data_IF_814664226229
#
_entry.id   IF_814664226229
#
_cell.length_a   1.000
_cell.length_b   1.000
_cell.length_c   1.000
_cell.angle_alpha   90.00
_cell.angle_beta   90.00
_cell.angle_gamma   90.00
#
_symmetry.space_group_name_H-M   'P 1'
#
loop_
_entity.id
_entity.type
_entity.pdbx_description
1 polymer ?
#
# COMPACT_ATOMS: atom_id res chain seq x y z
N UNK A 1 16.22 10.51 -6.35
CA UNK A 1 16.81 11.15 -5.42
C UNK A 1 18.31 10.15 -5.64
N UNK A 2 19.38 10.58 -6.71
CA UNK A 2 20.38 9.65 -7.23
C UNK A 2 21.09 9.57 -5.48
N UNK A 3 22.78 8.83 -5.74
CA UNK A 3 23.29 8.40 -4.16
C UNK A 3 23.63 9.87 -3.96
N UNK A 4 23.82 9.57 -2.33
CA UNK A 4 24.97 10.75 -1.75
C UNK A 4 25.84 10.51 -1.91
N UNK A 5 26.88 11.60 -2.42
CA UNK A 5 28.23 11.28 -2.38
C UNK A 5 28.80 10.50 -0.67
N UNK A 6 29.33 9.94 -1.13
CA UNK A 6 30.06 8.81 0.04
C UNK A 6 31.56 8.72 -0.33
N UNK A 7 32.52 8.68 0.88
CA UNK A 7 33.99 8.82 0.53
C UNK A 7 34.18 7.09 1.03
N UNK A 8 32.74 6.17 1.31
CA UNK A 8 32.94 4.96 0.94
C UNK A 8 32.39 4.30 -0.15
N UNK A 9 32.63 3.42 -0.51
CA UNK A 9 32.44 2.67 -2.29
C UNK A 9 31.11 2.38 -2.33
N UNK A 10 30.27 2.57 -1.08
CA UNK A 10 28.86 2.05 -0.82
C UNK A 10 27.84 3.04 -1.23
N UNK A 11 27.20 2.90 -2.56
CA UNK A 11 25.98 4.31 -2.51
C UNK A 11 24.96 4.10 -1.30
N UNK A 12 25.10 5.43 -0.94
CA UNK A 12 23.95 5.49 0.07
C UNK A 12 22.50 6.42 -0.18
N UNK A 13 21.77 6.42 -0.27
CA UNK A 13 20.41 6.82 -0.50
C UNK A 13 19.71 7.38 0.60
N UNK A 14 18.40 8.26 -0.12
CA UNK A 14 18.13 8.88 1.36
C UNK A 14 17.60 8.14 2.22
N UNK A 15 16.50 6.90 1.63
CA UNK A 15 15.83 6.06 2.21
C UNK A 15 17.29 5.20 3.26
N UNK A 16 18.53 5.48 3.32
CA UNK A 16 19.44 4.52 4.01
C UNK A 16 19.34 5.72 5.70
N UNK A 17 19.23 6.73 5.13
CA UNK A 17 19.35 7.82 6.32
C UNK A 17 18.01 8.49 7.29
N UNK A 18 16.81 8.37 6.18
CA UNK A 18 15.23 8.75 6.95
C UNK A 18 14.22 7.95 6.74
N UNK A 19 13.57 7.91 7.27
CA UNK A 19 12.41 6.91 6.82
C UNK A 19 11.09 8.10 6.06
N UNK A 20 11.22 8.16 5.06
CA UNK A 20 10.45 8.58 4.02
C UNK A 20 8.93 8.53 4.14
N UNK A 21 7.95 9.54 4.46
CA UNK A 21 6.38 9.31 4.23
C UNK A 21 5.89 10.69 3.36
N UNK A 22 4.75 10.40 2.56
CA UNK A 22 4.46 11.76 1.75
C UNK A 22 2.95 11.87 2.86
N UNK A 23 2.04 13.16 2.02
CA UNK A 23 1.09 13.64 2.47
C UNK A 23 0.19 14.17 1.46
N UNK A 24 -0.83 13.53 0.54
CA UNK A 24 -1.36 14.75 -0.41
C UNK A 24 -1.95 15.68 0.09
N UNK A 25 -2.30 16.34 1.43
CA UNK A 25 -2.84 17.42 1.97
C UNK A 25 -1.99 17.78 3.14
N UNK A 26 -2.11 18.74 3.42
CA UNK A 26 -1.99 18.96 5.28
C UNK A 26 -3.52 18.54 6.02
N UNK A 27 -4.69 18.58 5.38
CA UNK A 27 -5.66 18.15 6.25
C UNK A 27 -6.00 16.20 6.01
N UNK A 28 -5.17 16.05 5.34
CA UNK A 28 -5.07 14.39 5.35
C UNK A 28 -4.24 14.32 6.57
N UNK A 29 -3.03 14.54 6.51
CA UNK A 29 -1.90 14.76 7.49
C UNK A 29 -2.55 14.92 9.26
N UNK A 30 -3.95 15.68 9.30
CA UNK A 30 -3.69 16.12 10.03
C UNK A 30 -5.35 14.93 10.71
N UNK A 31 -5.88 14.89 9.84
CA UNK A 31 -7.29 13.69 9.94
C UNK A 31 -6.32 11.94 10.63
N UNK A 32 -5.08 11.90 9.79
CA UNK A 32 -4.54 10.84 10.29
C UNK A 32 -3.93 10.66 11.28
N UNK A 33 -3.11 12.02 11.88
CA UNK A 33 -2.67 12.05 13.34
C UNK A 33 -3.89 11.76 14.54
N UNK A 34 -5.10 11.98 13.97
CA UNK A 34 -6.14 11.93 15.84
C UNK A 34 -6.22 10.71 15.65
N UNK A 35 -6.40 10.65 17.55
CA UNK A 35 -6.07 9.54 18.02
C UNK A 35 -7.16 8.60 17.50
N UNK A 36 -6.56 7.01 17.33
CA UNK A 36 -7.33 5.86 17.08
C UNK A 36 -7.78 5.30 18.22
N UNK A 37 -8.65 4.71 18.02
CA UNK A 37 -8.91 2.89 18.91
C UNK A 37 -8.05 2.15 19.14
N UNK A 38 -7.39 2.11 19.88
CA UNK A 38 -6.24 0.81 20.45
C UNK A 38 -7.19 0.10 19.90
N UNK A 39 -6.73 -0.60 18.56
CA UNK A 39 -6.91 -2.66 18.22
C UNK A 39 -6.86 -3.09 19.52
N UNK A 40 -7.85 -3.72 20.26
CA UNK A 40 -7.71 -4.43 21.16
C UNK A 40 -7.97 -5.95 20.73
N UNK A 41 -6.82 -6.97 20.93
CA UNK A 41 -6.64 -8.01 20.38
C UNK A 41 -6.01 -8.43 18.81
N UNK A 42 -6.49 -8.88 18.33
CA UNK A 42 -5.90 -9.58 16.74
C UNK A 42 -6.71 -8.59 15.93
N UNK A 43 -5.95 -7.87 15.07
CA UNK A 43 -6.39 -7.10 13.83
C UNK A 43 -7.10 -8.05 12.83
N UNK A 44 -8.02 -6.80 11.97
CA UNK A 44 -8.59 -7.53 10.99
C UNK A 44 -7.91 -7.31 9.67
N UNK A 45 -7.47 -7.90 9.07
CA UNK A 45 -6.89 -7.80 7.44
C UNK A 45 -8.14 -8.37 6.44
N UNK A 46 -9.01 -7.38 4.93
CA UNK A 46 -9.08 -7.83 4.28
C UNK A 46 -8.51 -8.13 3.09
N UNK A 47 -7.80 -9.26 2.49
CA UNK A 47 -7.43 -9.73 1.42
C UNK A 47 -8.51 -9.13 -0.04
N UNK A 48 -8.08 -8.47 -0.37
CA UNK A 48 -9.03 -8.23 -1.93
C UNK A 48 -8.19 -8.48 -3.30
N UNK A 49 -7.95 -9.49 -3.76
CA UNK A 49 -7.02 -10.26 -4.96
C UNK A 49 -8.19 -10.31 -6.00
N UNK A 50 -7.58 -10.50 -7.15
CA UNK A 50 -7.75 -10.70 -8.81
C UNK A 50 -6.68 -11.30 -9.42
N UNK A 51 -6.48 -12.51 -9.61
CA UNK A 51 -5.55 -13.52 -9.62
C UNK A 51 -5.59 -14.04 -11.29
N UNK A 52 -5.14 -13.26 -12.18
CA UNK A 52 -5.10 -13.87 -13.78
C UNK A 52 -3.70 -14.73 -13.99
N UNK A 53 -3.69 -15.17 -15.08
CA UNK A 53 -2.77 -15.85 -15.86
C UNK A 53 -1.60 -14.89 -16.03
N UNK A 54 -1.67 -13.43 -16.40
CA UNK A 54 -0.61 -12.24 -16.38
C UNK A 54 -0.12 -12.14 -15.42
N UNK A 55 -0.76 -12.47 -13.93
CA UNK A 55 -0.34 -12.08 -12.82
C UNK A 55 0.04 -13.08 -11.90
N UNK A 56 0.61 -14.30 -12.28
CA UNK A 56 0.99 -15.46 -11.49
C UNK A 56 1.48 -15.02 -10.01
N UNK A 57 2.45 -13.75 -10.02
CA UNK A 57 2.69 -13.03 -8.38
C UNK A 57 1.70 -13.13 -7.39
N UNK A 58 0.28 -12.44 -7.96
CA UNK A 58 -0.62 -12.66 -7.18
C UNK A 58 -0.92 -13.84 -6.50
N UNK A 59 -0.82 -14.52 -7.16
CA UNK A 59 -1.13 -15.80 -6.40
C UNK A 59 -0.33 -16.24 -4.96
N UNK A 60 0.67 -15.71 -5.04
CA UNK A 60 1.94 -15.62 -4.66
C UNK A 60 1.68 -15.04 -3.47
N UNK A 61 1.44 -13.41 -3.72
CA UNK A 61 1.19 -13.04 -2.34
C UNK A 61 -0.40 -12.96 -1.62
N UNK A 62 -0.87 -13.74 -2.01
CA UNK A 62 -2.57 -14.01 -1.13
C UNK A 62 -1.97 -15.38 -0.65
N UNK A 63 -0.73 -15.60 -0.38
CA UNK A 63 -0.17 -17.47 0.46
C UNK A 63 0.51 -16.54 1.46
N UNK A 64 1.10 -15.10 1.17
CA UNK A 64 2.08 -14.41 2.38
C UNK A 64 0.53 -13.95 3.12
N UNK A 65 0.09 -13.67 2.21
CA UNK A 65 -1.24 -13.17 3.51
C UNK A 65 -2.16 -13.84 4.26
N UNK A 66 -2.08 -15.23 3.71
CA UNK A 66 -2.92 -16.11 4.63
C UNK A 66 -2.37 -15.95 4.99
N UNK A 67 -0.88 -16.16 5.68
CA UNK A 67 0.26 -17.21 6.51
C UNK A 67 0.62 -16.53 7.14
N UNK A 68 -0.40 -15.07 7.61
CA UNK A 68 -0.25 -13.97 8.67
C UNK A 68 -1.27 -14.85 9.44
N UNK A 69 -2.49 -15.46 9.36
CA UNK A 69 -3.57 -16.16 10.35
C UNK A 69 -3.25 -16.10 11.71
N UNK A 70 -2.10 -16.39 12.13
CA UNK A 70 -1.39 -16.33 13.20
C UNK A 70 -1.64 -14.66 14.21
N UNK A 71 -1.30 -13.78 13.07
CA UNK A 71 -1.16 -12.38 13.72
C UNK A 71 -2.34 -11.52 13.73
N UNK A 72 -2.84 -11.81 12.56
CA UNK A 72 -4.05 -11.04 12.03
C UNK A 72 -5.60 -12.17 11.83
N UNK A 73 -6.41 -11.57 11.30
CA UNK A 73 -7.97 -12.18 11.31
C UNK A 73 -7.91 -11.85 10.01
N UNK A 74 -7.85 -12.48 9.16
CA UNK A 74 -7.63 -12.29 7.49
C UNK A 74 -9.17 -12.55 6.87
N UNK A 75 -10.06 -11.74 6.32
CA UNK A 75 -11.07 -11.59 5.54
C UNK A 75 -10.58 -11.95 3.83
N UNK A 76 -10.66 -13.38 3.14
CA UNK A 76 -10.59 -13.33 2.24
C UNK A 76 -11.65 -13.07 0.79
N UNK A 77 -11.57 -11.84 -0.20
CA UNK A 77 -12.28 -11.67 -1.11
C UNK A 77 -11.22 -12.05 -2.49
N UNK A 78 -11.48 -13.06 -2.80
CA UNK A 78 -10.19 -13.62 -4.06
C UNK A 78 -11.59 -13.99 -5.57
N UNK A 79 -10.39 -13.50 -6.65
CA UNK A 79 -11.20 -13.88 -7.66
C UNK A 79 -12.96 -13.30 -7.99
N UNK A 80 -13.91 -14.42 -7.46
CA UNK A 80 -15.48 -14.10 -7.96
C UNK A 80 -15.94 -13.21 -6.61
N UNK A 81 -14.62 -13.30 -5.75
CA UNK A 81 -15.63 -12.31 -4.32
C UNK A 81 -14.91 -11.18 -4.52
N UNK A 82 -13.91 -10.80 -5.55
CA UNK A 82 -13.56 -9.76 -5.27
C UNK A 82 -14.14 -8.84 -6.53
N UNK A 83 -15.68 -8.20 -5.65
CA UNK A 83 -16.02 -7.58 -6.76
C UNK A 83 -16.43 -5.90 -6.26
N UNK A 84 -16.93 -5.36 -6.36
CA UNK A 84 -16.76 -3.72 -6.31
C UNK A 84 -17.63 -3.36 -5.13
N UNK A 85 -18.65 -4.32 -4.66
CA UNK A 85 -18.75 -4.16 -2.78
C UNK A 85 -18.02 -4.12 -2.04
N UNK A 86 -17.22 -4.63 -2.08
CA UNK A 86 -15.84 -4.79 -0.92
C UNK A 86 -15.08 -3.81 -0.60
N UNK A 87 -16.22 -2.31 -0.56
CA UNK A 87 -15.31 -1.41 0.30
C UNK A 87 -16.91 -1.32 1.59
N UNK A 88 -17.55 -2.20 1.04
CA UNK A 88 -18.73 -2.37 2.54
C UNK A 88 -17.76 -3.34 3.75
N UNK A 89 -17.03 -3.99 3.14
CA UNK A 89 -16.05 -4.97 4.06
C UNK A 89 -15.14 -4.60 4.51
N UNK A 90 -14.64 -3.42 3.83
CA UNK A 90 -13.97 -2.33 4.51
C UNK A 90 -13.96 -1.64 5.66
N UNK A 91 -15.02 -1.38 5.85
CA UNK A 91 -15.70 -0.71 7.06
C UNK A 91 -15.41 -1.61 8.38
N UNK A 92 -15.19 -3.12 8.46
CA UNK A 92 -15.00 -3.36 9.67
C UNK A 92 -13.40 -3.88 9.64
N UNK A 93 -12.21 -3.72 8.82
CA UNK A 93 -10.97 -4.14 8.26
C UNK A 93 -10.12 -2.70 9.01
N UNK A 94 -9.53 -3.60 9.71
CA UNK A 94 -8.28 -2.35 10.16
C UNK A 94 -7.22 -2.11 9.11
N UNK A 95 -6.79 -3.38 8.57
CA UNK A 95 -6.09 -3.21 6.90
C UNK A 95 -6.90 -3.71 6.30
N UNK A 96 -6.04 -3.52 4.95
CA UNK A 96 -6.57 -3.34 3.26
C UNK A 96 -5.27 -3.85 2.72
N UNK A 97 -5.14 -5.40 1.70
CA UNK A 97 -4.36 -5.63 1.15
C UNK A 97 -4.98 -5.75 -0.35
N UNK A 98 -4.79 -4.33 -1.19
CA UNK A 98 -5.31 -5.11 -2.35
C UNK A 98 -4.40 -5.28 -3.75
N UNK A 99 -4.34 -6.79 -4.19
CA UNK A 99 -3.26 -7.27 -5.09
C UNK A 99 -4.11 -7.85 -6.66
N UNK A 100 -4.84 -6.35 -7.57
CA UNK A 100 -4.56 -6.63 -8.60
C UNK A 100 -4.25 -5.60 -9.82
N UNK A 101 -4.51 -6.04 -11.02
CA UNK A 101 -4.24 -4.77 -12.09
C UNK A 101 -4.49 -3.61 -11.29
N UNK A 102 -3.35 -2.28 -11.33
CA UNK A 102 -4.07 -0.98 -11.30
C UNK A 102 -4.11 -0.67 -12.69
N UNK A 103 -4.96 0.03 -13.06
CA UNK A 103 -5.60 0.62 -14.45
C UNK A 103 -5.79 1.99 -14.37
N UNK A 104 -4.75 2.93 -15.18
CA UNK A 104 -4.45 4.39 -15.14
C UNK A 104 -4.52 4.15 -16.57
N UNK A 105 -5.56 4.85 -17.52
CA UNK A 105 -6.03 5.47 -18.38
C UNK A 105 -5.74 7.03 -19.12
N UNK A 106 -4.33 6.84 -19.87
CA UNK A 106 -3.76 8.14 -20.28
C UNK A 106 -4.97 9.56 -20.62
N UNK A 107 -4.61 10.40 -19.59
CA UNK A 107 -5.60 11.32 -19.74
C UNK A 107 -6.61 11.19 -18.99
N UNK A 108 -6.51 10.18 -18.03
CA UNK A 108 -8.13 10.37 -16.85
C UNK A 108 -7.36 9.58 -15.58
N UNK A 109 -6.38 10.58 -15.04
CA UNK A 109 -6.41 10.66 -13.51
C UNK A 109 -7.30 9.86 -12.68
N UNK A 110 -8.39 10.44 -12.90
CA UNK A 110 -9.55 10.50 -11.40
C UNK A 110 -9.81 8.53 -11.68
N UNK A 111 -9.88 8.24 -13.14
CA UNK A 111 -10.44 6.86 -13.51
C UNK A 111 -9.58 5.70 -13.15
N UNK A 112 -8.15 6.05 -12.07
CA UNK A 112 -7.37 5.18 -11.50
C UNK A 112 -7.48 3.99 -11.03
N UNK A 113 -7.95 2.77 -11.32
CA UNK A 113 -9.09 1.63 -10.91
C UNK A 113 -8.27 0.49 -10.37
N UNK A 114 -8.40 -0.33 -9.47
CA UNK A 114 -8.66 -1.88 -9.29
C UNK A 114 -9.29 -2.38 -10.39
N UNK A 115 -8.84 -3.33 -11.33
CA UNK A 115 -9.45 -4.40 -11.40
C UNK A 115 -9.61 -5.34 -10.59
N UNK A 116 -11.34 -5.77 -10.30
CA UNK A 116 -11.98 -6.50 -9.63
C UNK A 116 -12.78 -7.59 -10.83
N UNK A 117 -13.34 -8.50 -9.92
CA UNK A 117 -14.34 -8.80 -10.69
C UNK A 117 -15.53 -8.68 -10.77
N UNK A 118 -15.86 -8.72 -11.93
CA UNK A 118 -17.23 -8.26 -12.89
C UNK A 118 -16.70 -6.39 -12.95
N UNK A 119 -15.71 -6.16 -12.67
CA UNK A 119 -15.61 -4.84 -13.56
C UNK A 119 -14.04 -4.14 -12.77
N UNK A 120 -14.41 -2.42 -13.26
CA UNK A 120 -13.34 -1.73 -12.22
C UNK A 120 -13.92 -0.96 -11.13
N UNK A 121 -13.29 -0.80 -10.19
CA UNK A 121 -13.66 0.24 -8.87
C UNK A 121 -12.83 1.29 -8.75
N UNK A 122 -13.96 2.52 -8.94
CA UNK A 122 -13.23 3.95 -8.73
C UNK A 122 -12.65 4.07 -7.87
N UNK A 123 -11.56 4.84 -7.07
CA UNK A 123 -11.14 5.72 -6.18
C UNK A 123 -12.04 6.55 -5.31
N UNK A 124 -12.71 7.25 -6.32
CA UNK A 124 -14.08 8.03 -6.25
C UNK A 124 -15.18 7.30 -4.82
N UNK A 125 -15.47 5.91 -5.35
CA UNK A 125 -16.56 5.08 -4.17
C UNK A 125 -15.83 4.79 -3.47
N UNK A 126 -14.84 4.86 -2.99
CA UNK A 126 -14.38 4.72 -1.12
C UNK A 126 -14.36 5.48 -0.25
N UNK A 127 -14.61 7.08 -0.86
CA UNK A 127 -14.81 8.40 0.04
C UNK A 127 -16.18 8.40 0.43
N UNK A 128 -17.18 7.56 -0.21
CA UNK A 128 -18.64 7.55 0.08
C UNK A 128 -18.75 7.00 0.84
N UNK A 129 -17.53 5.93 1.79
CA UNK A 129 -17.57 5.14 3.23
C UNK A 129 -17.12 5.65 3.82
N UNK A 130 -17.33 5.91 5.25
CA UNK A 130 -16.60 5.85 6.11
C UNK A 130 -15.67 4.95 6.64
N UNK A 131 -14.67 4.58 7.11
CA UNK A 131 -13.79 3.42 7.50
C UNK A 131 -13.03 4.02 8.80
N UNK A 132 -14.04 3.80 10.38
CA UNK A 132 -13.42 4.50 11.09
C UNK A 132 -12.35 3.50 11.82
N UNK A 133 -12.39 2.70 11.47
CA UNK A 133 -11.21 1.84 11.92
C UNK A 133 -10.09 1.52 10.98
N UNK A 134 -9.90 1.87 9.73
CA UNK A 134 -9.20 2.00 8.56
C UNK A 134 -7.39 2.32 9.45
N UNK A 135 -6.66 1.64 9.25
CA UNK A 135 -5.13 1.79 9.99
C UNK A 135 -4.46 2.03 8.70
N UNK A 136 -4.45 0.88 8.04
CA UNK A 136 -3.59 1.12 6.74
C UNK A 136 -3.84 -0.20 5.31
N UNK A 137 -3.62 0.84 4.27
CA UNK A 137 -3.89 -0.32 3.22
C UNK A 137 -2.27 -0.19 2.49
N UNK A 138 -2.32 -1.80 1.89
CA UNK A 138 -1.00 -1.96 1.09
C UNK A 138 -1.73 -2.17 -0.47
N UNK A 139 -1.75 -1.22 -0.98
CA UNK A 139 -1.74 -1.27 -2.76
C UNK A 139 -0.28 -2.20 -3.71
N UNK A 140 -0.55 -3.32 -3.51
CA UNK A 140 0.12 -4.36 -4.26
C UNK A 140 -0.45 -3.90 -6.10
N UNK A 141 -0.26 -2.93 -6.58
CA UNK A 141 -1.21 -2.38 -7.78
C UNK A 141 -0.42 -1.57 -8.80
N UNK A 142 -0.22 -1.75 -10.08
CA UNK A 142 0.54 -0.69 -10.75
C UNK A 142 0.21 0.48 -10.65
N UNK A 143 1.15 1.92 -10.44
CA UNK A 143 0.51 2.99 -10.55
C UNK A 143 -0.47 3.27 -9.65
N UNK A 144 -0.09 2.83 -8.55
CA UNK A 144 -1.56 3.27 -7.05
C UNK A 144 -1.23 4.20 -6.97
N UNK A 145 0.22 5.14 -7.16
CA UNK A 145 1.00 6.42 -6.68
C UNK A 145 1.25 7.34 -7.45
N UNK A 146 0.96 6.95 -8.76
CA UNK A 146 1.01 8.08 -10.15
C UNK A 146 0.39 9.47 -9.66
N UNK A 147 1.41 10.64 -10.37
CA UNK A 147 0.72 11.72 -10.90
C UNK A 147 0.52 11.67 -12.07
N UNK A 148 -0.20 11.66 -12.67
CA UNK A 148 -0.42 12.24 -14.25
C UNK A 148 -0.26 13.71 -14.54
N UNK A 149 0.66 13.84 -15.70
CA UNK A 149 0.80 15.63 -16.23
C UNK A 149 -0.20 16.54 -16.60
N UNK A 150 -1.50 15.94 -16.39
CA UNK A 150 -2.65 16.74 -16.55
C UNK A 150 -2.69 17.62 -15.75
N UNK A 151 -1.80 18.75 -15.05
CA UNK A 151 -2.07 19.81 -14.10
C UNK A 151 -3.59 19.65 -13.80
N UNK A 152 -3.84 19.25 -12.48
CA UNK A 152 -4.94 20.48 -11.22
C UNK A 152 -4.32 20.31 -10.11
N UNK A 153 -4.14 21.76 -9.52
CA UNK A 153 -2.95 22.22 -9.31
C UNK A 153 -3.28 22.01 -7.57
N UNK A 154 -3.94 21.21 -7.02
CA UNK A 154 -3.87 21.31 -5.63
C UNK A 154 -4.10 20.14 -4.50
N UNK A 155 -4.43 18.50 -5.51
CA UNK A 155 -5.24 17.71 -4.78
C UNK A 155 -4.19 16.91 -5.23
N UNK A 156 -3.36 15.71 -4.97
CA UNK A 156 -2.68 14.71 -5.52
C UNK A 156 -3.97 13.53 -5.98
N UNK A 157 -4.69 13.15 -7.04
CA UNK A 157 -5.69 12.22 -7.14
C UNK A 157 -5.70 11.17 -7.48
N UNK A 158 -4.40 10.43 -6.86
CA UNK A 158 -3.90 8.59 -7.51
C UNK A 158 -4.89 7.70 -6.40
N UNK A 159 -4.65 6.39 -6.77
CA UNK A 159 -5.56 5.14 -5.85
C UNK A 159 -4.95 5.44 -4.01
N UNK A 160 -3.61 6.26 -3.95
CA UNK A 160 -3.40 5.70 -2.89
C UNK A 160 -3.71 7.28 -1.97
N UNK A 161 -3.99 8.31 -2.41
CA UNK A 161 -4.04 9.55 -1.46
C UNK A 161 -5.93 9.19 -1.35
N UNK A 162 -6.18 8.84 -2.55
CA UNK A 162 -8.02 8.78 -2.38
C UNK A 162 -8.49 7.38 -1.42
N UNK A 163 -7.66 6.24 -1.02
CA UNK A 163 -7.48 5.42 0.39
C UNK A 163 -7.01 6.47 1.49
N UNK A 164 -6.26 7.30 1.58
CA UNK A 164 -6.35 8.64 2.84
C UNK A 164 -7.40 8.97 2.62
N UNK A 165 -7.68 9.73 1.96
CA UNK A 165 -9.62 10.67 1.91
C UNK A 165 -10.13 9.96 2.80
N UNK A 166 -10.61 8.43 2.08
CA UNK A 166 -11.10 7.23 3.12
C UNK A 166 -10.76 7.33 4.13
N UNK A 167 -9.88 7.51 5.02
CA UNK A 167 -9.62 7.64 6.28
C UNK A 167 -8.43 6.65 6.49
N UNK A 168 -8.16 6.20 5.85
CA UNK A 168 -6.62 4.97 5.85
C UNK A 168 -5.94 6.25 6.51
N UNK A 169 -5.43 5.49 7.67
CA UNK A 169 -4.54 6.56 8.47
C UNK A 169 -2.88 6.52 7.08
N UNK A 170 -2.05 5.36 7.21
CA UNK A 170 -1.40 4.84 5.98
C UNK A 170 -1.55 4.46 4.95
N UNK A 171 -0.83 4.47 3.86
CA UNK A 171 -1.14 3.56 2.50
C UNK A 171 0.21 3.53 2.31
N UNK A 172 0.35 2.53 1.56
CA UNK A 172 1.10 1.92 0.97
C UNK A 172 1.20 1.67 -0.73
N UNK A 173 1.71 2.28 -2.05
CA UNK A 173 1.34 2.31 -3.42
C UNK A 173 3.01 2.30 -3.84
N UNK A 174 2.27 2.28 -5.79
CA UNK A 174 3.48 2.15 -6.45
C UNK A 174 3.59 3.15 -7.07
N UNK A 175 4.15 4.10 -7.70
CA UNK A 175 4.51 5.09 -8.44
C UNK A 175 4.65 5.32 -10.28
N UNK A 176 4.92 3.89 -10.43
CA UNK A 176 4.64 3.43 -11.85
C UNK A 176 4.49 2.01 -12.15
N UNK A 177 4.52 1.03 -12.97
CA UNK A 177 4.40 -0.33 -13.50
C UNK A 177 5.60 -1.26 -12.47
N UNK A 178 4.82 -2.03 -11.54
CA UNK A 178 5.32 -3.07 -10.93
C UNK A 178 6.05 -4.42 -11.49
N UNK A 179 7.32 -5.28 -11.04
CA UNK A 179 7.47 -6.36 -11.87
C UNK A 179 6.58 -7.16 -10.80
N UNK A 180 5.90 -7.99 -11.09
CA UNK A 180 4.52 -9.29 -10.76
C UNK A 180 5.58 -9.73 -9.07
N UNK A 181 6.60 -9.92 -8.86
CA UNK A 181 7.37 -10.87 -8.17
C UNK A 181 7.85 -10.07 -7.22
N UNK A 182 7.68 -8.68 -7.39
CA UNK A 182 8.43 -7.64 -6.30
C UNK A 182 7.16 -7.39 -5.27
N UNK A 183 5.75 -7.47 -5.59
CA UNK A 183 4.72 -7.31 -4.96
C UNK A 183 4.62 -8.36 -3.60
N UNK A 184 5.02 -9.57 -4.16
CA UNK A 184 4.97 -11.03 -3.14
C UNK A 184 6.08 -10.45 -2.27
N UNK A 185 7.19 -10.15 -2.66
CA UNK A 185 8.67 -9.99 -2.24
C UNK A 185 8.89 -9.04 -0.91
N UNK A 186 7.97 -7.36 -1.55
CA UNK A 186 7.85 -6.30 -0.63
C UNK A 186 6.80 -6.57 0.71
N UNK A 187 5.62 -7.36 -0.10
CA UNK A 187 4.82 -7.40 1.40
C UNK A 187 4.97 -8.68 2.08
N UNK A 188 5.62 -9.69 1.91
CA UNK A 188 6.17 -10.56 2.96
C UNK A 188 7.27 -9.49 3.50
N UNK A 189 7.91 -9.04 3.29
CA UNK A 189 9.05 -8.22 3.83
C UNK A 189 8.14 -7.37 4.89
N UNK A 190 7.14 -6.92 4.17
CA UNK A 190 6.66 -5.50 5.29
C UNK A 190 5.77 -5.93 6.26
N UNK A 191 4.69 -6.90 5.93
CA UNK A 191 4.43 -7.32 7.29
C UNK A 191 4.49 -7.93 8.32
N UNK A 192 5.98 -9.07 7.77
CA UNK A 192 6.55 -9.36 8.94
C UNK A 192 7.48 -8.22 9.79
N UNK A 193 7.76 -7.26 9.17
CA UNK A 193 8.41 -6.28 9.95
C UNK A 193 7.02 -5.67 10.84
N UNK A 194 5.92 -4.84 10.46
CA UNK A 194 4.86 -4.20 10.51
C UNK A 194 4.06 -4.95 11.66
N UNK A 195 4.40 -6.63 11.75
CA UNK A 195 3.61 -7.24 12.74
C UNK A 195 4.48 -7.69 14.03
N UNK A 196 6.18 -7.66 14.17
CA UNK A 196 7.03 -8.03 14.46
C UNK A 196 6.44 -7.35 15.73
N UNK A 197 7.29 -8.43 17.14
CA UNK A 197 6.65 -8.25 18.59
C UNK A 197 7.77 -7.38 19.06
N UNK A 198 8.19 -6.51 18.53
CA UNK A 198 9.59 -5.49 19.23
C UNK A 198 9.11 -4.10 19.01
N UNK A 199 8.62 -3.83 19.00
CA UNK A 199 7.66 -2.75 19.25
C UNK A 199 5.77 -3.00 19.46
N UNK A 200 5.21 -3.51 20.50
CA UNK A 200 4.10 -3.59 20.88
C UNK A 200 3.27 -2.29 20.94
N UNK A 201 4.06 -0.94 21.84
CA UNK A 201 3.34 -0.07 22.16
C UNK A 201 3.46 1.14 21.50
N UNK A 202 4.04 0.98 19.74
CA UNK A 202 4.03 1.81 18.85
C UNK A 202 2.92 1.83 17.81
N UNK A 203 1.71 2.12 17.75
CA UNK A 203 0.19 2.22 16.90
C UNK A 203 1.35 1.48 15.39
N UNK A 204 0.44 0.74 14.89
CA UNK A 204 0.36 0.10 13.21
C UNK A 204 1.00 1.07 12.10
N UNK A 205 -0.12 1.88 12.02
CA UNK A 205 0.74 3.32 11.30
C UNK A 205 1.70 3.65 11.51
N UNK A 206 2.12 4.28 12.33
CA UNK A 206 3.36 4.63 12.69
C UNK A 206 4.66 3.95 12.61
N UNK A 207 4.51 2.99 12.56
CA UNK A 207 5.11 1.16 12.10
C UNK A 207 5.38 1.16 11.02
N UNK A 208 4.10 1.84 10.19
CA UNK A 208 4.45 1.13 8.55
C UNK A 208 5.06 1.85 7.94
N UNK A 209 5.46 2.79 7.64
CA UNK A 209 6.52 3.59 6.64
C UNK A 209 8.33 3.22 7.49
N UNK A 210 8.36 2.71 8.29
CA UNK A 210 9.55 1.95 8.69
C UNK A 210 9.61 0.54 8.37
N UNK A 211 8.32 -0.29 8.35
CA UNK A 211 8.12 -1.59 7.26
C UNK A 211 8.41 -1.80 5.95
N UNK A 212 7.79 -0.40 5.51
CA UNK A 212 8.22 -0.35 4.34
C UNK A 212 9.64 0.23 3.53
N UNK A 213 10.50 0.98 4.22
CA UNK A 213 12.13 1.23 4.36
C UNK A 213 12.78 0.03 4.46
N UNK A 214 12.54 -0.94 4.88
CA UNK A 214 13.08 -2.27 6.39
C UNK A 214 12.80 -2.97 4.69
N UNK A 215 11.57 -3.19 4.23
CA UNK A 215 11.22 -3.64 3.04
C UNK A 215 11.87 -3.62 1.81
N UNK A 216 11.94 -2.15 1.13
CA UNK A 216 12.70 -1.49 0.17
C UNK A 216 13.68 -1.92 0.36
N UNK A 217 14.09 -1.65 1.26
CA UNK A 217 15.93 -2.22 1.65
C UNK A 217 16.41 -3.71 1.19
N UNK A 218 15.75 -4.41 1.67
CA UNK A 218 15.63 -5.57 1.48
C UNK A 218 15.56 -6.15 -0.08
N UNK A 219 14.62 -5.80 -0.35
CA UNK A 219 14.34 -5.81 -1.81
C UNK A 219 15.41 -5.30 -2.59
N UNK A 220 16.40 -4.36 -2.58
CA UNK A 220 17.42 -3.40 -3.03
C UNK A 220 19.13 -4.83 -2.95
N UNK A 221 18.89 -5.64 -2.03
CA UNK A 221 19.60 -6.26 -1.51
C UNK A 221 19.31 -7.56 -2.25
N UNK A 222 18.87 -7.83 -3.22
CA UNK A 222 18.64 -9.10 -4.02
C UNK A 222 19.24 -8.55 -5.51
N UNK A 223 20.15 -9.85 -5.75
CA UNK A 223 20.57 -9.40 -7.48
C UNK A 223 19.82 -9.69 -8.44
N UNK A 224 19.99 -8.35 -8.75
CA UNK A 224 19.57 -7.87 -10.53
C UNK A 224 18.00 -7.55 -10.09
N UNK A 225 18.15 -6.87 -8.50
CA UNK A 225 17.06 -5.62 -8.78
C UNK A 225 17.90 -4.07 -8.95
N UNK A 226 17.20 -3.66 -9.93
CA UNK A 226 17.63 -1.97 -10.41
C UNK A 226 16.98 -1.02 -9.54
N UNK A 227 17.46 -0.05 -9.61
CA UNK A 227 16.90 1.68 -9.17
C UNK A 227 15.58 1.81 -9.20
N UNK A 228 15.03 1.46 -10.07
CA UNK A 228 13.38 1.70 -9.95
C UNK A 228 12.75 0.75 -9.97
N UNK A 229 12.98 -0.34 -9.66
CA UNK A 229 12.45 -1.27 -9.15
C UNK A 229 12.32 -1.13 -7.65
N UNK A 230 12.83 -0.93 -6.51
CA UNK A 230 13.16 -0.66 -5.26
C UNK A 230 12.83 0.18 -4.69
N UNK A 231 12.94 1.62 -5.54
CA UNK A 231 12.30 3.21 -5.36
C UNK A 231 11.02 3.68 -5.72
N UNK A 232 10.04 2.36 -5.89
CA UNK A 232 8.56 2.57 -7.10
C UNK A 232 8.13 2.99 -5.71
N UNK A 233 8.11 2.14 -4.30
CA UNK A 233 6.96 1.87 -3.35
C UNK A 233 7.60 3.13 -2.56
N UNK A 234 5.89 4.06 -2.25
CA UNK A 234 5.72 4.81 -1.68
C UNK A 234 4.57 4.75 -0.37
N UNK A 235 4.98 5.86 0.58
CA UNK A 235 4.22 5.16 1.58
C UNK A 235 3.29 7.22 2.17
N UNK A 236 2.29 6.64 2.12
CA UNK A 236 1.08 8.23 2.26
C UNK A 236 1.60 7.88 3.57
N UNK A 237 1.26 9.26 4.81
CA UNK A 237 0.37 8.89 6.30
C UNK A 237 2.00 9.45 7.19
N UNK A 238 1.03 8.31 8.23
CA UNK A 238 1.62 8.63 9.76
C UNK A 238 2.48 7.56 10.24
#
# INVERSE_FOLDING_TARGET
MGPIPSSDSCERYFSDLYIPSYTPSLSGLIESRKASAQILGKPSLLLVAQPDDSLPGVKREIKVIRSLEARVTVADLVSGKATPSVVEDLRDSHFAHVACHGVLETGKPFEASSKLHEGSRHPARYSEVRLPNAEFAFLSCCHAAEITEERIADEALHLTAAMQYCRFRSVVGTMWEMADTDGRDLAKSFYKSLFSNQETDVPYNERSAGALRDATQKLRGKRGITLERWVNFVHYGV
#
